data_IF_221428755423
#
_entry.id   IF_221428755423
#
_cell.length_a   1.000
_cell.length_b   1.000
_cell.length_c   1.000
_cell.angle_alpha   90.00
_cell.angle_beta   90.00
_cell.angle_gamma   90.00
#
_symmetry.space_group_name_H-M   'P 1'
#
loop_
_entity.id
_entity.type
_entity.pdbx_description
1 polymer ?
#
# COMPACT_ATOMS: atom_id res chain seq x y z
N UNK A 1 46.44 -29.43 -9.97
CA UNK A 1 45.67 -29.67 -9.47
C UNK A 1 44.37 -28.94 -10.02
N UNK A 2 43.47 -29.51 -10.83
CA UNK A 2 42.23 -28.82 -11.65
C UNK A 2 41.24 -29.60 -10.46
N UNK A 3 40.70 -28.37 -9.90
CA UNK A 3 39.32 -28.74 -9.41
C UNK A 3 37.96 -27.79 -9.79
N UNK A 4 36.91 -27.82 -9.64
CA UNK A 4 36.07 -27.34 -11.17
C UNK A 4 35.11 -25.92 -10.86
N UNK A 5 35.22 -25.08 -11.69
CA UNK A 5 33.94 -24.29 -11.95
C UNK A 5 32.48 -24.64 -12.52
N UNK A 6 31.36 -24.62 -11.57
CA UNK A 6 30.05 -24.67 -12.29
C UNK A 6 29.22 -23.71 -12.20
N UNK A 7 28.73 -23.40 -13.09
CA UNK A 7 27.46 -23.32 -14.02
C UNK A 7 27.06 -21.83 -14.00
N UNK A 8 27.28 -20.77 -15.19
CA UNK A 8 26.29 -19.67 -15.75
C UNK A 8 25.05 -20.36 -15.52
N UNK A 9 24.18 -19.50 -15.17
CA UNK A 9 22.56 -19.94 -14.68
C UNK A 9 21.77 -18.66 -16.06
N UNK A 10 22.38 -18.54 -17.18
CA UNK A 10 21.21 -17.88 -17.95
C UNK A 10 20.27 -18.34 -18.62
N UNK A 11 19.38 -18.43 -19.15
CA UNK A 11 18.29 -19.33 -19.56
C UNK A 11 17.38 -20.37 -18.85
N UNK A 12 16.45 -19.68 -18.21
CA UNK A 12 15.20 -20.34 -18.30
C UNK A 12 14.35 -19.84 -18.71
N UNK A 13 14.04 -19.62 -20.26
CA UNK A 13 12.87 -19.17 -20.75
C UNK A 13 11.67 -20.20 -20.55
N UNK A 14 10.56 -19.33 -20.28
CA UNK A 14 9.06 -20.08 -20.02
C UNK A 14 8.58 -19.14 -20.61
N UNK A 15 8.89 -19.25 -22.06
CA UNK A 15 7.76 -18.43 -23.35
C UNK A 15 6.50 -19.38 -22.87
N UNK A 16 5.29 -18.82 -22.12
CA UNK A 16 4.16 -19.30 -22.19
C UNK A 16 3.33 -18.01 -23.43
N UNK A 17 3.91 -18.35 -24.47
CA UNK A 17 2.78 -17.55 -25.76
C UNK A 17 1.41 -17.82 -25.46
N UNK A 18 0.23 -17.27 -25.25
CA UNK A 18 -1.29 -16.96 -26.02
C UNK A 18 -1.46 -16.08 -26.27
N UNK A 19 -0.76 -15.39 -27.55
CA UNK A 19 -1.26 -14.47 -28.22
C UNK A 19 -2.66 -14.95 -29.15
N UNK A 20 -3.12 -15.45 -29.22
CA UNK A 20 -4.41 -15.39 -29.87
C UNK A 20 -4.94 -13.73 -30.96
N UNK A 21 -4.02 -13.65 -31.97
CA UNK A 21 -4.08 -12.88 -33.01
C UNK A 21 -5.09 -13.53 -33.65
N UNK A 22 -6.63 -13.05 -33.57
CA UNK A 22 -7.63 -13.12 -34.91
C UNK A 22 -8.09 -11.50 -35.41
N UNK A 23 -7.23 -11.03 -36.32
CA UNK A 23 -7.59 -10.28 -37.20
C UNK A 23 -8.60 -9.74 -37.92
N UNK A 24 -9.65 -9.27 -37.97
CA UNK A 24 -10.91 -8.48 -38.83
C UNK A 24 -11.73 -10.00 -39.30
N UNK A 25 -12.98 -9.21 -39.03
CA UNK A 25 -14.23 -8.91 -40.20
C UNK A 25 -15.33 -8.69 -39.12
N UNK A 26 -16.12 -7.35 -39.57
CA UNK A 26 -17.00 -6.51 -38.86
C UNK A 26 -18.00 -6.55 -38.66
N UNK A 27 -18.75 -5.66 -38.13
CA UNK A 27 -20.31 -5.42 -37.51
C UNK A 27 -20.59 -6.29 -36.39
N UNK A 28 -20.49 -6.03 -35.08
CA UNK A 28 -22.31 -5.75 -34.82
C UNK A 28 -21.96 -5.17 -32.90
N UNK A 29 -22.30 -4.65 -32.59
CA UNK A 29 -22.84 -3.94 -31.26
C UNK A 29 -22.97 -4.33 -30.38
N UNK A 30 -21.78 -4.34 -28.96
CA UNK A 30 -21.60 -4.87 -27.85
C UNK A 30 -20.40 -5.29 -26.99
N UNK A 31 -19.43 -4.23 -26.95
CA UNK A 31 -18.34 -4.85 -25.64
C UNK A 31 -18.11 -3.19 -25.12
N UNK A 32 -19.23 -2.61 -24.30
CA UNK A 32 -19.25 -1.13 -23.89
C UNK A 32 -19.09 -1.26 -21.93
N UNK A 33 -18.88 -1.70 -21.70
CA UNK A 33 -18.99 -2.24 -20.06
C UNK A 33 -17.66 -2.32 -19.40
N UNK A 34 -17.14 -1.29 -18.57
CA UNK A 34 -15.93 -1.18 -17.50
C UNK A 34 -16.35 -2.45 -16.68
N UNK A 35 -14.89 -3.67 -16.47
CA UNK A 35 -14.83 -4.24 -15.25
C UNK A 35 -14.02 -4.07 -14.32
N UNK A 36 -14.64 -2.47 -13.87
CA UNK A 36 -14.48 -2.05 -12.66
C UNK A 36 -15.39 -2.15 -11.69
N UNK A 37 -16.46 -2.30 -11.82
CA UNK A 37 -17.65 -2.60 -11.02
C UNK A 37 -17.03 -4.03 -10.44
N UNK A 38 -16.35 -5.06 -11.10
CA UNK A 38 -16.02 -6.05 -11.00
C UNK A 38 -14.97 -6.23 -10.11
N UNK A 39 -14.03 -5.63 -10.27
CA UNK A 39 -12.55 -5.09 -10.06
C UNK A 39 -12.86 -4.86 -8.38
N UNK A 40 -13.71 -3.57 -8.36
CA UNK A 40 -13.96 -2.94 -7.21
C UNK A 40 -14.85 -3.92 -6.21
N UNK A 41 -15.56 -4.98 -6.34
CA UNK A 41 -16.06 -5.80 -5.27
C UNK A 41 -15.33 -7.10 -5.08
N UNK A 42 -13.98 -7.30 -5.94
CA UNK A 42 -13.26 -7.97 -5.17
C UNK A 42 -12.05 -7.58 -4.66
N UNK A 43 -11.76 -6.64 -4.81
CA UNK A 43 -10.93 -5.69 -4.47
C UNK A 43 -11.26 -5.41 -2.51
N UNK A 44 -12.62 -4.70 -2.38
CA UNK A 44 -13.18 -4.77 -1.28
C UNK A 44 -13.24 -6.20 -0.36
N UNK A 45 -13.84 -7.07 -1.14
CA UNK A 45 -13.60 -8.39 -0.10
C UNK A 45 -12.38 -8.75 -0.08
N UNK A 46 -11.03 -9.09 -0.81
CA UNK A 46 -9.77 -8.58 -0.46
C UNK A 46 -9.38 -7.85 0.90
N UNK A 47 -9.64 -6.41 0.41
CA UNK A 47 -9.27 -5.69 1.87
C UNK A 47 -9.98 -5.75 2.91
N UNK A 48 -10.96 -6.09 3.16
CA UNK A 48 -11.85 -6.23 4.28
C UNK A 48 -11.02 -7.57 5.09
N UNK A 49 -11.14 -8.97 4.13
CA UNK A 49 -10.53 -10.00 4.72
C UNK A 49 -9.13 -9.43 5.23
N UNK A 50 -8.07 -8.59 4.53
CA UNK A 50 -6.72 -8.10 4.73
C UNK A 50 -7.41 -7.04 6.19
N UNK A 51 -7.93 -6.32 6.80
CA UNK A 51 -7.98 -6.13 7.43
C UNK A 51 -8.38 -6.44 8.73
N UNK A 52 -9.17 -7.42 8.94
CA UNK A 52 -9.99 -7.92 9.93
C UNK A 52 -8.36 -9.45 10.39
N UNK A 53 -7.42 -9.73 9.13
CA UNK A 53 -6.47 -10.12 9.96
C UNK A 53 -5.23 -9.64 10.06
N UNK A 54 -5.16 -8.19 9.84
CA UNK A 54 -3.96 -7.65 10.07
C UNK A 54 -3.68 -6.32 10.98
N UNK A 55 -5.13 -6.69 11.98
CA UNK A 55 -4.99 -5.01 12.91
C UNK A 55 -3.51 -5.10 13.64
N UNK A 56 -3.15 -6.13 13.73
CA UNK A 56 -1.70 -5.70 14.39
C UNK A 56 -0.51 -7.09 13.86
N UNK A 57 -0.71 -7.21 12.02
CA UNK A 57 0.18 -7.41 11.48
C UNK A 57 1.31 -7.19 11.69
N UNK A 58 2.55 -7.52 11.12
CA UNK A 58 3.89 -7.24 10.71
C UNK A 58 3.32 -5.98 9.35
N UNK A 59 4.54 -5.48 10.31
CA UNK A 59 4.96 -3.82 9.28
C UNK A 59 5.42 -4.17 8.09
N UNK A 60 6.20 -4.95 7.50
CA UNK A 60 6.50 -5.15 6.19
C UNK A 60 5.45 -5.69 5.09
N UNK A 61 4.65 -7.09 6.12
CA UNK A 61 3.11 -7.22 5.48
C UNK A 61 1.98 -6.15 5.10
N UNK A 62 1.98 -5.64 6.53
CA UNK A 62 1.04 -4.08 6.19
C UNK A 62 1.73 -3.53 5.08
N UNK A 63 2.58 -3.23 4.95
CA UNK A 63 3.27 -1.96 3.97
C UNK A 63 2.99 -2.40 2.65
N UNK A 64 3.39 -4.06 2.52
CA UNK A 64 2.78 -4.59 1.00
C UNK A 64 1.49 -4.74 0.90
N UNK A 65 0.00 -4.73 1.81
CA UNK A 65 -0.78 -4.71 1.06
C UNK A 65 -1.34 -3.34 0.91
N UNK A 66 -0.73 -2.01 1.64
CA UNK A 66 -0.86 -0.91 1.47
C UNK A 66 -0.58 -0.79 0.28
N UNK A 67 0.30 -0.95 0.07
CA UNK A 67 1.45 -0.65 -1.40
C UNK A 67 -0.22 -0.91 -2.53
N UNK A 68 -0.43 -2.14 -2.46
CA UNK A 68 -0.86 -2.90 -3.15
C UNK A 68 -2.53 -2.33 -3.47
N UNK A 69 -2.85 -2.45 -2.49
CA UNK A 69 -4.56 -1.55 -2.11
C UNK A 69 -4.27 0.06 -2.61
N UNK A 70 -3.19 0.78 -2.89
CA UNK A 70 -2.62 1.98 -3.21
C UNK A 70 -3.12 1.92 -4.55
N UNK A 71 -2.39 1.07 -5.16
CA UNK A 71 -2.13 1.01 -6.84
C UNK A 71 -3.88 0.33 -7.33
N UNK A 72 -4.02 -0.17 -6.78
CA UNK A 72 -5.41 -0.72 -7.20
C UNK A 72 -6.39 0.19 -7.10
N UNK A 73 -6.78 0.82 -6.00
CA UNK A 73 -7.50 1.97 -6.10
C UNK A 73 -7.48 3.16 -6.46
N UNK A 74 -5.95 3.62 -6.99
CA UNK A 74 -5.66 4.74 -8.18
C UNK A 74 -6.11 4.39 -9.51
N UNK A 75 -6.67 2.95 -9.93
CA UNK A 75 -6.57 2.18 -11.09
C UNK A 75 -8.09 2.72 -11.45
N UNK A 76 -8.93 2.70 -9.94
CA UNK A 76 -10.12 2.95 -10.13
C UNK A 76 -10.91 4.19 -9.50
N UNK A 77 -9.69 4.99 -9.15
CA UNK A 77 -10.17 6.69 -8.96
C UNK A 77 -10.05 6.95 -10.11
N UNK A 78 -8.55 6.76 -10.68
CA UNK A 78 -8.64 7.45 -12.40
C UNK A 78 -9.61 6.68 -13.60
N UNK A 79 -10.06 5.54 -13.50
CA UNK A 79 -10.89 5.24 -14.54
C UNK A 79 -12.53 6.28 -14.93
N UNK A 80 -11.54 7.06 -16.09
CA UNK A 80 -12.96 8.32 -16.49
C UNK A 80 -13.91 7.70 -16.57
N UNK A 81 -14.22 5.75 -17.38
CA UNK A 81 -15.16 5.24 -17.90
C UNK A 81 -16.31 5.05 -16.75
N UNK A 82 -16.10 5.46 -15.69
CA UNK A 82 -16.84 4.85 -14.86
C UNK A 82 -17.46 5.92 -13.34
N UNK A 83 -17.26 7.14 -13.70
CA UNK A 83 -17.27 8.68 -13.08
C UNK A 83 -18.68 8.84 -13.03
N UNK A 84 -19.63 8.23 -14.22
CA UNK A 84 -21.31 8.26 -13.69
C UNK A 84 -21.81 7.62 -13.35
N UNK A 85 -21.03 6.55 -12.38
CA UNK A 85 -21.65 5.06 -12.19
C UNK A 85 -22.07 5.36 -10.63
N UNK A 86 -22.98 5.52 -10.64
CA UNK A 86 -23.60 5.37 -8.75
C UNK A 86 -22.66 4.68 -7.79
N UNK A 87 -22.81 3.25 -8.07
CA UNK A 87 -22.44 2.04 -7.43
C UNK A 87 -20.72 2.46 -7.19
N UNK A 88 -20.38 2.41 -8.23
CA UNK A 88 -18.74 2.43 -8.94
C UNK A 88 -18.27 3.39 -7.79
N UNK A 89 -18.81 4.89 -7.49
CA UNK A 89 -18.83 5.57 -6.93
C UNK A 89 -18.69 5.28 -4.71
N UNK A 90 -19.98 4.37 -4.67
CA UNK A 90 -19.88 3.99 -3.25
C UNK A 90 -18.56 2.84 -2.90
N UNK A 91 -18.62 2.42 -4.46
CA UNK A 91 -17.19 1.21 -3.73
C UNK A 91 -16.14 2.22 -3.66
N UNK A 92 -15.86 3.24 -4.46
CA UNK A 92 -14.55 4.19 -4.13
C UNK A 92 -14.85 4.37 -2.92
N UNK A 93 -15.77 4.96 -2.26
CA UNK A 93 -15.85 5.13 -0.73
C UNK A 93 -15.83 4.39 0.02
N UNK A 94 -16.15 3.07 0.02
CA UNK A 94 -15.78 2.43 1.10
C UNK A 94 -14.73 1.72 1.06
N UNK A 95 -14.16 1.64 -0.47
CA UNK A 95 -12.71 1.18 -0.36
C UNK A 95 -11.49 2.27 0.20
N UNK A 96 -11.72 3.35 0.08
CA UNK A 96 -11.45 4.73 0.71
C UNK A 96 -11.27 4.05 2.36
N UNK A 97 -12.01 3.70 2.85
CA UNK A 97 -12.29 3.82 4.47
C UNK A 97 -11.65 2.55 4.60
N UNK A 98 -11.70 1.17 3.59
CA UNK A 98 -10.95 0.23 4.22
C UNK A 98 -9.64 0.81 4.07
N UNK A 99 -8.98 1.33 2.97
CA UNK A 99 -7.54 1.57 2.99
C UNK A 99 -6.91 2.87 3.80
N UNK A 100 -7.84 3.39 4.84
CA UNK A 100 -7.74 4.12 5.79
C UNK A 100 -6.95 3.72 6.96
N UNK A 101 -8.39 2.30 7.48
CA UNK A 101 -8.06 1.59 8.14
C UNK A 101 -6.61 0.84 8.03
N UNK A 102 -6.27 0.17 7.03
CA UNK A 102 -5.08 -0.39 6.61
C UNK A 102 -4.02 0.77 6.97
N UNK A 103 -4.23 1.88 6.34
CA UNK A 103 -3.06 2.52 6.58
C UNK A 103 -2.75 3.15 8.11
N UNK A 104 -3.77 3.44 8.54
CA UNK A 104 -3.62 3.68 10.04
C UNK A 104 -3.17 2.22 10.69
N UNK A 105 -3.24 1.45 10.53
CA UNK A 105 -2.70 -0.18 11.11
C UNK A 105 -1.39 -0.28 10.88
N UNK A 106 -0.86 0.63 9.04
CA UNK A 106 1.15 0.97 8.95
C UNK A 106 1.37 1.99 10.25
N UNK A 107 0.85 2.88 10.41
CA UNK A 107 1.43 3.72 10.85
C UNK A 107 1.40 3.65 12.58
N UNK A 108 0.03 2.92 13.04
CA UNK A 108 0.59 2.41 14.22
C UNK A 108 1.48 1.31 14.23
N UNK A 109 1.68 0.51 13.08
CA UNK A 109 2.83 -0.83 13.48
C UNK A 109 3.97 -0.20 13.33
N UNK A 110 4.30 0.83 12.40
CA UNK A 110 5.55 1.64 12.59
C UNK A 110 5.93 2.68 13.60
N UNK A 111 4.89 2.92 14.29
CA UNK A 111 5.08 3.75 16.03
C UNK A 111 5.55 3.09 16.80
N UNK A 112 4.92 1.66 16.61
CA UNK A 112 5.67 0.33 17.79
C UNK A 112 7.04 0.31 17.27
N UNK A 113 7.19 0.38 16.27
CA UNK A 113 8.72 -0.10 15.83
C UNK A 113 9.75 1.32 16.76
N UNK A 114 9.17 2.39 16.30
CA UNK A 114 9.87 3.16 16.87
C UNK A 114 10.20 3.58 18.54
N UNK A 115 9.04 3.80 19.05
CA UNK A 115 9.11 3.67 20.42
C UNK A 115 9.86 2.57 21.25
N UNK A 116 9.43 1.26 20.93
CA UNK A 116 10.40 0.03 21.36
C UNK A 116 12.06 0.09 21.59
N UNK A 117 12.43 1.19 20.57
CA UNK A 117 13.91 1.23 20.41
C UNK A 117 15.01 2.20 21.64
N UNK A 118 13.99 2.59 22.58
CA UNK A 118 15.52 3.23 23.43
C UNK A 118 16.06 2.73 24.34
N UNK A 119 15.99 1.44 24.85
CA UNK A 119 16.39 0.82 26.07
C UNK A 119 16.56 -0.67 25.80
N UNK A 120 18.06 -0.91 24.92
CA UNK A 120 18.65 -2.15 24.78
C UNK A 120 19.98 -2.07 24.83
N UNK A 121 20.17 -1.49 25.78
CA UNK A 121 21.88 -1.62 26.64
C UNK A 121 22.11 -2.94 26.64
N UNK A 122 21.19 -4.71 26.36
CA UNK A 122 21.86 -5.53 25.89
C UNK A 122 21.23 -6.41 24.54
N UNK A 123 21.94 -5.42 23.44
CA UNK A 123 22.23 -6.18 22.49
C UNK A 123 23.09 -7.81 22.61
N UNK A 124 22.52 -8.94 23.15
CA UNK A 124 22.88 -10.14 22.34
C UNK A 124 22.66 -9.99 21.04
N UNK A 125 23.82 -10.37 20.51
CA UNK A 125 23.50 -10.19 18.97
C UNK A 125 21.97 -10.63 18.36
N UNK A 126 21.42 -9.88 17.32
CA UNK A 126 20.64 -10.61 17.10
C UNK A 126 20.85 -11.81 16.59
N UNK A 127 20.28 -13.12 16.28
CA UNK A 127 20.24 -13.83 15.24
C UNK A 127 20.23 -13.47 14.20
N UNK A 128 21.10 -13.76 13.35
CA UNK A 128 21.47 -13.42 12.08
C UNK A 128 20.64 -14.02 11.00
N UNK A 129 19.21 -14.11 11.74
CA UNK A 129 18.00 -14.32 10.84
C UNK A 129 16.56 -13.64 11.05
N UNK A 130 16.79 -12.78 11.61
CA UNK A 130 16.03 -11.45 11.41
C UNK A 130 16.12 -10.41 10.77
N UNK A 131 15.72 -10.44 9.35
CA UNK A 131 14.88 -10.23 8.74
C UNK A 131 16.34 -8.44 8.31
N UNK A 132 17.04 -9.05 7.32
CA UNK A 132 17.61 -9.22 6.39
C UNK A 132 17.39 -7.71 5.25
N UNK A 133 17.09 -6.51 5.67
CA UNK A 133 16.63 -5.48 4.79
C UNK A 133 17.55 -4.31 3.74
N UNK A 134 16.82 -5.08 2.58
CA UNK A 134 18.17 -4.18 1.16
C UNK A 134 17.05 -3.21 0.55
N UNK A 135 17.84 -2.12 0.09
CA UNK A 135 17.32 -1.32 -0.98
C UNK A 135 18.02 -1.40 -1.88
N UNK A 136 17.56 -1.98 -2.95
CA UNK A 136 18.51 -2.45 -4.54
C UNK A 136 19.50 -3.31 -4.28
N UNK A 137 20.55 -3.00 -4.29
CA UNK A 137 21.84 -3.91 -4.63
C UNK A 137 22.17 -3.78 -2.70
N UNK A 138 21.95 -2.48 -1.80
CA UNK A 138 22.24 -2.01 -0.97
C UNK A 138 21.49 -2.70 0.30
N UNK A 139 22.62 -3.25 1.18
CA UNK A 139 21.92 -4.23 2.68
C UNK A 139 21.81 -2.86 3.47
N UNK A 140 20.93 -3.00 4.22
CA UNK A 140 20.83 -1.60 5.19
C UNK A 140 20.90 -2.19 6.84
N UNK A 141 22.03 -1.80 7.19
CA UNK A 141 22.79 -2.56 8.66
C UNK A 141 22.49 -1.82 9.63
N UNK A 142 22.02 -0.77 9.90
CA UNK A 142 22.23 0.04 10.85
C UNK A 142 20.78 0.76 10.85
N UNK A 143 19.88 0.52 12.38
CA UNK A 143 18.88 0.52 13.28
C UNK A 143 18.50 1.95 12.64
N UNK A 144 19.24 3.19 12.66
CA UNK A 144 18.67 4.16 11.78
C UNK A 144 18.50 4.66 10.85
N UNK A 145 19.21 4.05 10.05
CA UNK A 145 18.78 3.79 8.86
C UNK A 145 17.80 3.29 8.07
N UNK A 146 17.73 1.65 8.86
CA UNK A 146 16.40 1.24 9.16
C UNK A 146 15.20 2.32 8.62
N UNK A 147 15.05 2.49 10.07
CA UNK A 147 13.78 3.67 10.34
C UNK A 147 13.75 4.71 9.79
N UNK A 148 14.68 5.43 9.41
CA UNK A 148 14.70 6.42 7.80
C UNK A 148 13.72 5.86 6.29
N UNK A 149 14.38 4.79 6.53
CA UNK A 149 13.53 4.22 5.45
C UNK A 149 12.38 3.76 5.26
N UNK A 150 12.38 3.45 6.44
CA UNK A 150 10.83 2.90 6.87
C UNK A 150 9.68 3.83 6.92
N UNK A 151 10.80 5.34 7.46
CA UNK A 151 9.91 6.55 7.39
C UNK A 151 9.10 6.86 6.30
N UNK A 152 10.60 6.87 5.41
CA UNK A 152 9.87 6.90 4.02
C UNK A 152 9.15 6.34 3.20
N UNK A 153 8.87 4.83 3.33
CA UNK A 153 8.10 3.67 2.67
C UNK A 153 6.43 4.43 3.41
N UNK A 154 6.77 4.61 4.47
CA UNK A 154 4.96 5.26 5.16
C UNK A 154 4.45 6.61 4.78
N UNK A 155 5.43 7.61 4.90
CA UNK A 155 4.92 8.67 4.22
C UNK A 155 4.85 8.88 2.91
N UNK A 156 5.26 8.09 2.11
CA UNK A 156 5.03 7.85 0.55
C UNK A 156 3.83 8.02 0.73
N UNK A 157 3.29 6.55 1.16
CA UNK A 157 2.34 5.52 0.96
C UNK A 157 0.97 6.14 1.51
N UNK A 158 1.26 7.04 3.21
CA UNK A 158 0.06 7.71 3.68
C UNK A 158 -0.14 9.04 2.21
N UNK A 159 0.97 9.97 1.92
CA UNK A 159 1.18 10.66 1.42
C UNK A 159 -0.25 10.57 -0.23
N UNK A 160 -0.05 9.28 -0.69
CA UNK A 160 -0.42 8.81 -2.04
C UNK A 160 -2.09 8.59 -1.72
N UNK A 161 -2.31 7.99 -0.36
CA UNK A 161 -3.78 7.71 0.08
C UNK A 161 -4.20 9.17 0.27
N UNK A 162 -3.72 10.34 0.90
CA UNK A 162 -4.73 11.68 0.54
C UNK A 162 -5.09 12.26 -0.40
N UNK A 163 -4.03 11.81 -0.88
CA UNK A 163 -3.89 12.38 -2.39
C UNK A 163 -5.34 11.90 -3.77
N UNK A 164 -5.41 10.61 -3.28
CA UNK A 164 -6.66 10.01 -3.55
C UNK A 164 -7.79 10.38 -3.08
N UNK A 165 -7.74 10.67 -1.75
CA UNK A 165 -8.81 10.88 -0.79
C UNK A 165 -9.30 12.29 -0.85
N UNK A 166 -8.57 13.41 -1.08
CA UNK A 166 -8.98 14.55 -2.05
C UNK A 166 -9.27 14.53 -3.58
N UNK A 167 -8.89 13.72 -4.47
CA UNK A 167 -9.42 13.68 -5.68
C UNK A 167 -10.90 12.85 -5.44
N UNK A 168 -11.33 12.03 -4.43
CA UNK A 168 -12.45 11.43 -4.15
C UNK A 168 -13.21 12.34 -3.63
N UNK A 169 -12.70 13.41 -2.87
CA UNK A 169 -13.48 14.18 -2.53
C UNK A 169 -14.12 15.68 -3.37
N UNK A 170 -13.12 16.10 -4.38
CA UNK A 170 -13.52 16.82 -5.32
C UNK A 170 -14.48 16.22 -5.87
N UNK A 171 -14.80 15.29 -6.63
CA UNK A 171 -15.31 14.45 -7.28
C UNK A 171 -16.73 13.89 -6.71
N UNK A 172 -17.59 14.22 -5.30
CA UNK A 172 -18.10 14.04 -4.79
C UNK A 172 -19.39 15.43 -4.36
N UNK A 173 -20.34 15.10 -4.69
CA UNK A 173 -21.73 16.46 -4.33
C UNK A 173 -22.30 15.84 -2.97
N UNK A 174 -22.23 14.89 -2.59
CA UNK A 174 -23.25 14.42 -1.35
C UNK A 174 -22.40 14.37 -0.54
N UNK A 175 -23.38 14.80 0.59
CA UNK A 175 -23.26 15.38 1.67
C UNK A 175 -22.09 13.67 3.09
N UNK A 176 -22.76 12.74 2.92
CA UNK A 176 -22.36 11.69 3.28
C UNK A 176 -21.73 11.23 2.57
N UNK A 177 -20.96 10.73 1.56
CA UNK A 177 -19.79 10.56 1.33
C UNK A 177 -19.07 11.79 0.92
N UNK A 178 -18.84 12.79 1.21
CA UNK A 178 -17.70 13.28 1.78
C UNK A 178 -17.68 13.32 3.19
N UNK A 179 -18.43 13.45 3.79
CA UNK A 179 -18.48 12.91 5.66
C UNK A 179 -17.78 12.16 5.89
N UNK A 180 -18.06 10.48 4.90
CA UNK A 180 -17.08 9.02 5.37
C UNK A 180 -15.77 9.61 4.77
N UNK A 181 -15.39 10.47 3.73
CA UNK A 181 -13.88 10.71 2.84
C UNK A 181 -12.93 11.41 3.93
N UNK A 182 -14.00 12.65 4.39
CA UNK A 182 -13.00 13.44 5.50
C UNK A 182 -13.45 12.90 6.95
N UNK A 183 -13.80 11.63 7.36
CA UNK A 183 -13.38 10.94 9.11
C UNK A 183 -11.98 10.57 8.20
N UNK A 184 -12.26 9.37 7.03
CA UNK A 184 -10.63 8.33 7.01
C UNK A 184 -9.84 10.02 7.05
N UNK A 185 -9.58 11.12 6.30
CA UNK A 185 -8.57 11.57 5.88
C UNK A 185 -8.05 11.82 7.51
N UNK A 186 -9.22 12.71 8.59
CA UNK A 186 -9.15 12.92 9.92
C UNK A 186 -8.66 11.60 10.57
N UNK A 187 -9.01 10.30 10.61
CA UNK A 187 -8.27 9.44 11.24
C UNK A 187 -6.73 9.34 10.83
N UNK A 188 -6.68 9.24 9.57
CA UNK A 188 -5.36 8.82 8.84
C UNK A 188 -3.94 10.11 9.39
N UNK A 189 -4.81 11.54 9.71
CA UNK A 189 -3.93 12.07 9.91
C UNK A 189 -3.67 12.35 11.69
N UNK A 190 -4.52 12.05 12.81
CA UNK A 190 -4.21 11.67 13.67
C UNK A 190 -3.71 10.48 13.91
N UNK A 191 -3.30 9.44 13.08
CA UNK A 191 -2.55 8.37 13.13
C UNK A 191 -1.07 8.76 13.04
N UNK A 192 -0.70 9.70 11.97
CA UNK A 192 0.36 10.55 12.04
C UNK A 192 0.66 11.25 13.03
N UNK A 193 -0.06 12.00 13.15
CA UNK A 193 0.39 12.77 14.66
C UNK A 193 0.69 12.69 15.62
N UNK A 194 0.11 11.38 15.94
CA UNK A 194 0.65 10.34 16.88
C UNK A 194 2.13 10.20 17.01
N UNK A 195 2.82 9.47 15.42
CA UNK A 195 3.71 9.25 15.61
C UNK A 195 4.70 10.28 15.60
N UNK A 196 4.41 11.48 15.10
CA UNK A 196 4.95 12.66 14.94
C UNK A 196 5.43 13.33 16.37
N UNK A 197 4.31 13.39 17.01
CA UNK A 197 4.61 13.80 18.93
C UNK A 197 5.26 12.75 19.52
N UNK A 198 5.26 11.27 19.23
CA UNK A 198 6.10 10.75 20.39
C UNK A 198 7.61 10.69 19.52
N UNK A 199 8.00 10.58 18.19
CA UNK A 199 8.88 11.06 17.82
C UNK A 199 9.74 12.51 17.94
N UNK A 200 8.40 13.44 18.31
CA UNK A 200 9.46 14.98 18.93
C UNK A 200 9.45 14.83 20.10
N UNK A 201 9.57 13.78 21.55
CA UNK A 201 10.41 13.65 21.95
C UNK A 201 11.86 13.76 21.88
N UNK A 202 12.15 13.24 20.97
CA UNK A 202 13.68 12.13 19.95
C UNK A 202 14.08 13.32 18.80
N UNK A 203 13.44 14.15 18.26
CA UNK A 203 13.92 14.95 16.93
C UNK A 203 13.45 13.98 15.34
N UNK A 204 12.32 13.44 15.16
CA UNK A 204 12.22 13.14 14.15
C UNK A 204 10.37 13.83 13.12
N UNK A 205 11.00 14.27 12.10
CA UNK A 205 9.77 14.92 11.75
C UNK A 205 9.03 14.04 10.27
N UNK A 206 8.27 13.51 10.61
CA UNK A 206 7.30 12.76 9.22
C UNK A 206 6.44 14.03 8.62
N UNK A 207 7.49 15.05 7.63
CA UNK A 207 7.14 16.02 6.64
C UNK A 207 5.88 15.97 5.71
N UNK A 208 5.14 16.86 5.89
CA UNK A 208 3.96 17.17 5.68
C UNK A 208 3.49 17.09 4.22
#
# INVERSE_FOLDING_TARGET
MNQPKPANCNNLAIAENSKVQSGRDGSSYGEDRCDCLHGAARFLVELGEINARMEHGPLDTLLKHFRQGLNTFGNLIECERCDSVTENRAFKVVAAQCLGTLGENVVKSYARIITIAPNSSKRESPSRTADEMWYSAYSIYDDDERQEVLRGIVSVQVKQLRSWLEKLKAGTSKYEEHALISETEKRLKRAVACVVNEAAGEGYYLSE
#
